data_IF_322704036218
#
_entry.id   IF_322704036218
#
_cell.length_a   1.000
_cell.length_b   1.000
_cell.length_c   1.000
_cell.angle_alpha   90.00
_cell.angle_beta   90.00
_cell.angle_gamma   90.00
#
_symmetry.space_group_name_H-M   'P 1'
#
loop_
_entity.id
_entity.type
_entity.pdbx_description
1 polymer ?
#
# COMPACT_ATOMS: atom_id res chain seq x y z
N UNK A 1 -25.62 26.73 0.02
CA UNK A 1 -26.56 26.43 0.95
C UNK A 1 -26.12 25.11 1.56
N UNK A 2 -25.69 24.06 0.69
CA UNK A 2 -25.38 22.86 1.08
C UNK A 2 -24.15 22.83 2.11
N UNK A 3 -23.37 23.68 1.57
CA UNK A 3 -21.70 23.78 2.30
C UNK A 3 -22.16 24.31 3.72
N UNK A 4 -22.76 25.00 3.84
CA UNK A 4 -23.49 25.97 5.19
C UNK A 4 -23.75 24.97 6.08
N UNK A 5 -24.65 24.06 5.46
CA UNK A 5 -25.20 23.23 6.61
C UNK A 5 -24.12 21.77 6.79
N UNK A 6 -23.45 21.42 6.09
CA UNK A 6 -22.13 20.82 6.34
C UNK A 6 -21.41 21.49 7.04
N UNK A 7 -21.12 22.80 7.13
CA UNK A 7 -20.26 23.25 8.16
C UNK A 7 -20.81 23.49 9.32
N UNK A 8 -22.11 23.36 9.24
CA UNK A 8 -22.82 23.73 10.76
C UNK A 8 -22.48 22.22 11.65
N UNK A 9 -22.65 20.99 10.79
CA UNK A 9 -22.71 19.70 11.33
C UNK A 9 -21.07 19.54 12.08
N UNK A 10 -20.01 20.04 11.38
CA UNK A 10 -18.81 19.66 11.82
C UNK A 10 -18.27 20.64 12.80
N UNK A 11 -19.14 21.61 13.48
CA UNK A 11 -18.70 22.62 14.21
C UNK A 11 -17.51 23.71 13.67
N UNK A 12 -17.77 23.64 11.85
CA UNK A 12 -16.51 24.60 11.26
C UNK A 12 -17.60 25.93 11.43
N UNK A 13 -18.26 26.53 11.54
CA UNK A 13 -19.30 27.96 11.56
C UNK A 13 -18.64 28.64 12.20
N UNK A 14 -18.16 30.05 11.89
CA UNK A 14 -18.21 31.35 12.39
C UNK A 14 -19.33 32.02 12.96
N UNK A 15 -19.19 32.80 14.62
CA UNK A 15 -20.74 33.60 14.05
C UNK A 15 -21.45 34.35 13.02
N UNK A 16 -20.80 34.85 12.43
CA UNK A 16 -21.94 35.59 11.15
C UNK A 16 -22.17 34.82 10.48
N UNK A 17 -21.94 33.27 10.07
CA UNK A 17 -22.50 32.20 9.16
C UNK A 17 -23.54 31.79 10.11
N UNK A 18 -23.27 31.44 11.36
CA UNK A 18 -24.46 30.94 12.00
C UNK A 18 -25.32 31.79 12.66
N UNK A 19 -25.79 33.27 12.56
CA UNK A 19 -26.31 34.00 12.57
C UNK A 19 -27.36 34.64 11.37
N UNK A 20 -26.28 34.03 10.03
CA UNK A 20 -27.19 34.21 8.72
C UNK A 20 -27.88 32.21 8.56
N UNK A 21 -27.09 31.40 8.74
CA UNK A 21 -27.88 30.27 8.98
C UNK A 21 -29.37 30.24 9.46
N UNK A 22 -28.91 31.07 10.87
CA UNK A 22 -30.42 31.24 11.67
C UNK A 22 -31.30 31.56 10.89
N UNK A 23 -31.01 32.82 10.36
CA UNK A 23 -32.16 33.67 9.85
C UNK A 23 -32.53 32.77 8.86
N UNK A 24 -31.65 32.02 7.60
CA UNK A 24 -32.26 31.52 6.75
C UNK A 24 -33.23 30.56 7.15
N UNK A 25 -33.05 29.34 8.10
CA UNK A 25 -34.14 28.78 8.54
C UNK A 25 -35.54 28.99 9.47
N UNK A 26 -35.48 30.37 9.64
CA UNK A 26 -36.22 31.18 10.25
C UNK A 26 -37.36 31.43 9.14
N UNK A 27 -37.24 32.06 8.27
CA UNK A 27 -37.86 32.43 6.74
C UNK A 27 -38.51 31.50 6.12
N UNK A 28 -37.85 29.88 5.93
CA UNK A 28 -38.15 28.91 5.21
C UNK A 28 -38.52 27.82 5.80
N UNK A 29 -39.66 27.31 6.11
CA UNK A 29 -40.29 26.24 6.52
C UNK A 29 -39.72 24.68 5.95
N UNK A 30 -39.59 24.72 4.63
CA UNK A 30 -39.61 23.24 3.91
C UNK A 30 -37.83 23.17 4.15
N UNK A 31 -36.90 24.77 4.15
CA UNK A 31 -35.43 24.87 4.59
C UNK A 31 -35.41 23.91 5.75
N UNK A 32 -35.99 24.26 6.86
CA UNK A 32 -35.76 23.78 8.24
C UNK A 32 -36.05 22.07 8.34
N UNK A 33 -36.95 21.78 7.34
CA UNK A 33 -37.30 20.13 7.46
C UNK A 33 -36.24 19.68 6.74
N UNK A 34 -35.72 20.39 5.97
CA UNK A 34 -34.09 19.63 5.28
C UNK A 34 -33.08 19.55 5.91
N UNK A 35 -32.98 20.01 6.77
CA UNK A 35 -31.68 20.52 7.78
C UNK A 35 -31.74 19.72 8.86
N UNK A 36 -33.31 19.21 9.04
CA UNK A 36 -33.43 18.75 11.04
C UNK A 36 -33.08 17.37 10.07
N UNK A 37 -33.33 16.64 8.57
CA UNK A 37 -33.22 15.78 8.25
C UNK A 37 -31.83 15.50 7.68
N UNK A 38 -31.61 15.83 7.89
CA UNK A 38 -29.75 16.21 7.74
C UNK A 38 -28.83 15.87 9.13
N UNK A 39 -29.26 16.38 9.93
CA UNK A 39 -29.24 16.56 11.25
C UNK A 39 -29.62 15.14 11.96
N UNK A 40 -30.19 14.50 11.88
CA UNK A 40 -30.88 13.22 12.23
C UNK A 40 -29.91 11.77 11.42
N UNK A 41 -29.56 12.07 10.04
CA UNK A 41 -28.38 11.23 9.41
C UNK A 41 -27.36 11.25 9.89
N UNK A 42 -27.17 12.79 10.10
CA UNK A 42 -25.19 12.75 10.63
C UNK A 42 -25.45 12.32 12.17
N UNK A 43 -26.38 12.36 12.89
CA UNK A 43 -26.26 12.10 14.23
C UNK A 43 -26.22 10.27 14.11
N UNK A 44 -26.71 9.95 13.13
CA UNK A 44 -27.23 8.32 13.10
C UNK A 44 -25.47 7.44 12.24
N UNK A 45 -24.40 8.31 11.61
CA UNK A 45 -23.56 8.03 11.17
C UNK A 45 -22.80 7.78 11.73
N UNK A 46 -22.59 8.79 12.89
CA UNK A 46 -21.72 8.75 14.06
C UNK A 46 -21.67 8.23 15.56
N UNK A 47 -22.50 7.30 15.54
CA UNK A 47 -23.01 6.38 16.58
C UNK A 47 -21.75 5.64 16.43
N UNK A 48 -20.63 5.72 17.60
CA UNK A 48 -19.72 4.38 17.34
C UNK A 48 -20.81 3.35 17.72
N UNK A 49 -19.99 2.24 17.14
CA UNK A 49 -20.47 0.51 16.65
C UNK A 49 -19.96 0.17 18.52
N UNK A 50 -21.11 0.35 19.27
CA UNK A 50 -20.76 -0.17 21.18
C UNK A 50 -20.35 -1.75 20.45
N UNK A 51 -18.73 -1.54 20.98
CA UNK A 51 -18.46 -3.08 20.39
C UNK A 51 -18.27 -3.47 22.22
N UNK A 52 -19.26 -3.89 22.79
CA UNK A 52 -19.17 -4.63 24.30
C UNK A 52 -17.77 -5.58 24.48
N UNK A 53 -16.89 -4.90 24.94
CA UNK A 53 -15.36 -6.02 24.83
C UNK A 53 -15.86 -7.17 25.88
N UNK A 54 -16.42 -8.32 25.47
CA UNK A 54 -16.98 -9.60 25.96
C UNK A 54 -15.79 -9.38 27.58
N UNK A 55 -16.44 -9.79 28.62
CA UNK A 55 -16.00 -10.45 30.08
C UNK A 55 -14.61 -10.94 30.00
N UNK A 56 -14.26 -11.44 28.79
CA UNK A 56 -12.94 -12.60 29.12
C UNK A 56 -11.57 -11.11 28.32
N UNK A 57 -11.66 -10.44 28.02
CA UNK A 57 -10.90 -9.66 27.27
C UNK A 57 -10.05 -8.61 28.44
N UNK A 58 -11.09 -8.24 29.11
CA UNK A 58 -10.20 -7.77 30.78
C UNK A 58 -9.90 -8.66 31.58
N UNK A 59 -10.28 -10.01 31.68
CA UNK A 59 -9.72 -10.52 32.82
C UNK A 59 -8.46 -10.74 32.42
N UNK A 60 -7.91 -11.06 31.19
CA UNK A 60 -6.77 -11.41 30.70
C UNK A 60 -5.90 -10.20 30.55
N UNK A 61 -6.47 -8.81 30.64
CA UNK A 61 -5.29 -7.36 30.77
C UNK A 61 -5.14 -7.30 32.64
N UNK A 62 -6.52 -7.47 32.88
CA UNK A 62 -6.23 -7.75 34.55
C UNK A 62 -4.86 -8.50 35.32
N UNK A 63 -5.53 -9.66 34.90
CA UNK A 63 -4.40 -10.72 35.03
C UNK A 63 -3.04 -10.45 34.83
N UNK A 64 -3.11 -9.94 33.40
CA UNK A 64 -1.58 -9.38 33.26
C UNK A 64 -0.58 -8.49 33.96
N UNK A 65 -1.28 -7.37 34.09
CA UNK A 65 -1.37 -5.89 34.95
C UNK A 65 -0.77 -6.54 36.46
N UNK A 66 -1.70 -7.35 37.23
CA UNK A 66 -1.18 -7.88 38.41
C UNK A 66 0.21 -9.01 38.21
N UNK A 67 0.41 -9.31 37.31
CA UNK A 67 1.50 -9.82 37.00
C UNK A 67 2.89 -8.91 36.84
N UNK A 68 2.90 -7.73 36.36
CA UNK A 68 3.43 -6.78 35.92
C UNK A 68 3.56 -6.21 37.25
N UNK A 69 2.85 -5.54 38.04
CA UNK A 69 2.70 -5.23 39.32
C UNK A 69 3.90 -6.10 40.37
N UNK A 70 3.52 -7.59 40.28
CA UNK A 70 4.39 -7.96 41.21
C UNK A 70 5.79 -8.18 40.90
N UNK A 71 5.77 -8.06 39.46
CA UNK A 71 7.27 -8.05 39.01
C UNK A 71 7.80 -6.69 39.36
N UNK A 72 7.13 -5.45 38.95
CA UNK A 72 7.77 -3.88 39.65
C UNK A 72 8.13 -4.16 41.37
N UNK A 73 7.04 -4.69 42.19
CA UNK A 73 7.31 -4.61 43.35
C UNK A 73 8.44 -5.52 43.63
N UNK A 74 8.88 -6.75 43.15
CA UNK A 74 10.21 -7.34 43.23
C UNK A 74 11.60 -6.85 42.74
N UNK A 75 11.61 -6.24 42.08
CA UNK A 75 12.41 -5.15 41.18
C UNK A 75 12.71 -3.90 42.20
N UNK A 76 11.72 -3.33 43.04
CA UNK A 76 11.89 -2.28 43.85
C UNK A 76 12.33 -3.09 45.46
N UNK A 77 11.73 -4.12 45.24
CA UNK A 77 12.86 -4.62 46.78
C UNK A 77 13.87 -5.29 46.88
N UNK A 78 14.16 -5.68 45.68
CA UNK A 78 15.94 -5.62 44.95
C UNK A 78 16.96 -3.86 45.05
N UNK A 79 16.22 -3.34 44.55
CA UNK A 79 16.76 -1.85 44.54
C UNK A 79 16.86 -1.62 45.96
N UNK A 80 15.84 -1.66 47.05
CA UNK A 80 16.35 -1.21 47.93
C UNK A 80 17.04 -1.56 49.14
N UNK A 81 17.36 -3.05 48.89
CA UNK A 81 18.36 -3.93 49.63
C UNK A 81 19.89 -3.64 49.21
N UNK A 82 19.82 -3.00 48.17
CA UNK A 82 21.52 -2.78 47.63
C UNK A 82 22.44 -1.40 47.46
N UNK A 83 21.46 -0.34 48.92
CA UNK A 83 22.38 1.02 48.96
C UNK A 83 23.19 0.41 50.41
N UNK A 84 24.21 -0.17 49.96
CA UNK A 84 25.55 -0.23 50.53
C UNK A 84 25.91 1.19 51.11
N UNK A 85 25.90 1.86 52.18
CA UNK A 85 26.29 3.03 52.86
C UNK A 85 27.67 3.16 52.85
N UNK A 86 28.14 3.61 51.74
CA UNK A 86 29.82 3.92 51.56
C UNK A 86 30.14 4.62 52.21
N UNK A 87 31.20 4.53 53.64
CA UNK A 87 31.45 5.64 54.55
C UNK A 87 32.89 5.97 54.17
N UNK A 88 33.55 5.50 52.71
CA UNK A 88 34.62 6.03 52.79
C UNK A 88 34.66 7.55 51.34
N UNK A 89 33.53 8.18 51.56
CA UNK A 89 33.56 9.20 50.52
C UNK A 89 33.55 10.45 50.83
N UNK A 90 34.66 10.79 51.96
CA UNK A 90 34.94 11.98 52.49
C UNK A 90 36.20 12.92 51.88
N UNK A 91 37.11 11.98 50.65
CA UNK A 91 38.25 12.94 50.04
C UNK A 91 37.83 12.89 48.65
N UNK A 92 38.19 14.76 48.44
CA UNK A 92 37.80 15.73 47.30
C UNK A 92 37.98 15.08 46.24
N UNK A 93 39.77 14.23 46.64
CA UNK A 93 40.81 13.61 44.97
C UNK A 93 39.77 12.73 44.43
N UNK A 94 39.18 11.29 45.04
CA UNK A 94 38.26 10.59 44.97
C UNK A 94 36.77 10.98 44.28
N UNK A 95 36.67 11.77 44.66
CA UNK A 95 35.16 12.46 43.83
C UNK A 95 35.66 12.95 42.05
N UNK A 96 36.91 13.47 41.75
CA UNK A 96 37.12 13.91 41.03
C UNK A 96 37.59 12.48 40.37
N UNK A 97 38.28 11.29 41.00
CA UNK A 97 38.82 10.36 39.91
C UNK A 97 37.38 9.54 39.90
N UNK A 98 36.63 9.62 40.45
CA UNK A 98 35.37 8.43 40.29
C UNK A 98 34.45 9.35 39.15
N UNK A 99 34.85 10.81 38.89
CA UNK A 99 34.22 11.60 37.47
C UNK A 99 35.22 11.32 36.61
N UNK A 100 36.06 11.27 36.12
CA UNK A 100 36.91 10.58 35.04
C UNK A 100 36.70 9.31 35.02
N UNK A 101 36.25 8.73 35.64
CA UNK A 101 36.39 7.11 35.31
C UNK A 101 34.55 6.89 34.46
N UNK A 102 33.52 7.45 34.96
CA UNK A 102 32.24 7.87 34.63
C UNK A 102 32.40 8.53 33.28
N UNK A 103 32.90 9.50 33.02
CA UNK A 103 33.30 10.20 31.37
C UNK A 103 33.80 9.30 30.52
N UNK A 104 35.07 8.24 30.98
CA UNK A 104 35.63 7.33 30.17
C UNK A 104 34.92 6.35 30.05
N UNK A 105 33.89 5.68 30.95
CA UNK A 105 33.42 4.71 31.10
C UNK A 105 31.78 5.12 29.75
N UNK A 106 31.28 6.10 30.39
CA UNK A 106 30.02 6.66 29.30
C UNK A 106 30.74 7.02 27.46
N UNK A 107 31.95 7.35 27.77
CA UNK A 107 32.70 7.57 26.20
C UNK A 107 33.06 6.18 25.80
N UNK A 108 33.29 5.25 26.18
CA UNK A 108 33.94 4.01 25.84
C UNK A 108 32.49 2.96 25.77
N UNK A 109 31.11 3.10 27.03
CA UNK A 109 30.07 2.66 26.04
C UNK A 109 29.29 3.06 24.67
N UNK A 110 29.85 4.86 24.68
CA UNK A 110 29.04 5.05 23.66
C UNK A 110 29.57 5.24 22.58
N UNK A 111 30.65 4.75 22.43
CA UNK A 111 31.82 4.13 21.32
C UNK A 111 31.34 2.65 20.31
N UNK A 112 30.99 2.20 21.78
CA UNK A 112 30.68 0.67 21.58
C UNK A 112 29.05 0.65 21.04
N UNK A 113 28.38 1.70 21.63
CA UNK A 113 27.02 1.73 21.08
C UNK A 113 26.66 2.54 19.91
N UNK A 114 27.44 2.57 18.98
CA UNK A 114 27.82 3.84 18.05
C UNK A 114 28.15 2.32 17.22
N UNK A 115 27.73 1.33 17.03
CA UNK A 115 28.30 -0.22 16.40
C UNK A 115 26.38 -0.10 15.57
N UNK A 116 25.62 0.58 17.05
CA UNK A 116 24.09 -0.20 16.25
C UNK A 116 23.27 0.71 15.58
N UNK A 117 24.01 1.94 14.98
CA UNK A 117 23.29 2.46 14.08
C UNK A 117 22.82 1.78 12.73
N UNK A 118 24.20 1.32 12.26
CA UNK A 118 24.41 0.29 11.33
C UNK A 118 23.36 -1.45 10.86
N UNK A 119 22.60 -1.78 12.32
CA UNK A 119 22.18 -2.57 12.49
C UNK A 119 20.37 -1.97 12.10
N UNK A 120 19.97 -1.21 12.41
CA UNK A 120 18.71 -0.09 12.04
C UNK A 120 18.52 0.04 10.20
N UNK A 121 19.53 0.05 9.87
CA UNK A 121 19.57 0.30 8.39
C UNK A 121 19.34 -1.16 8.07
N UNK A 122 20.03 -2.04 8.56
CA UNK A 122 19.87 -3.70 8.08
C UNK A 122 18.28 -3.76 8.06
N UNK A 123 17.52 -3.74 9.08
CA UNK A 123 16.19 -3.52 9.72
C UNK A 123 15.48 -3.21 8.74
N UNK A 124 15.42 -1.74 8.49
CA UNK A 124 14.87 -1.08 7.41
C UNK A 124 14.42 -1.55 5.94
N UNK A 125 15.59 -2.30 5.99
CA UNK A 125 15.95 -2.57 4.36
C UNK A 125 14.96 -3.98 4.53
N UNK A 126 15.37 -4.93 5.30
CA UNK A 126 14.14 -6.06 5.48
C UNK A 126 12.59 -5.49 5.54
N UNK A 127 12.36 -4.94 6.52
CA UNK A 127 11.05 -4.38 6.36
C UNK A 127 10.67 -3.83 4.99
N UNK A 128 10.97 -3.37 4.22
CA UNK A 128 11.14 -2.74 2.95
C UNK A 128 10.69 -3.87 1.89
N UNK A 129 11.72 -5.06 1.98
CA UNK A 129 11.30 -6.13 1.18
C UNK A 129 10.29 -7.09 1.57
N UNK A 130 9.96 -7.14 2.69
CA UNK A 130 8.38 -7.90 3.51
C UNK A 130 7.45 -7.00 3.23
N UNK A 131 7.06 -5.77 2.57
CA UNK A 131 6.44 -5.14 2.40
C UNK A 131 6.04 -5.60 0.51
N UNK A 132 6.99 -5.34 -0.06
CA UNK A 132 6.96 -6.16 -1.57
C UNK A 132 6.46 -7.32 -1.56
N UNK A 133 6.59 -8.38 -0.29
CA UNK A 133 6.35 -9.86 -0.70
C UNK A 133 4.91 -9.89 -0.56
N UNK A 134 4.65 -8.88 1.03
CA UNK A 134 2.94 -8.71 1.33
C UNK A 134 2.25 -8.31 0.35
N UNK A 135 2.46 -6.74 -0.86
CA UNK A 135 1.92 -6.67 -1.46
C UNK A 135 1.65 -7.87 -3.30
N UNK A 136 2.64 -8.05 -3.62
CA UNK A 136 2.45 -9.34 -4.49
C UNK A 136 1.66 -10.51 -3.95
N UNK A 137 1.93 -11.32 -2.67
CA UNK A 137 0.73 -11.91 -2.34
C UNK A 137 -0.64 -11.27 -2.61
N UNK A 138 -0.96 -10.00 -1.76
CA UNK A 138 -2.38 -9.62 -2.12
C UNK A 138 -2.84 -10.21 -3.24
N UNK A 139 -2.12 -8.98 -4.34
CA UNK A 139 -2.13 -9.19 -5.59
C UNK A 139 -2.20 -10.60 -6.54
N UNK A 140 -1.73 -10.92 -5.95
CA UNK A 140 -2.36 -12.78 -6.51
C UNK A 140 -3.03 -13.57 -5.89
N UNK A 141 -3.72 -12.74 -4.31
CA UNK A 141 -4.94 -13.53 -4.11
C UNK A 141 -6.31 -12.64 -4.31
N UNK A 142 -5.70 -11.41 -4.96
CA UNK A 142 -7.42 -10.58 -5.93
C UNK A 142 -6.84 -11.07 -7.27
N UNK A 143 -6.01 -11.48 -7.70
CA UNK A 143 -6.49 -11.93 -9.21
C UNK A 143 -7.08 -13.25 -9.17
N UNK A 144 -7.42 -13.74 -8.12
CA UNK A 144 -8.33 -15.14 -7.73
C UNK A 144 -9.68 -15.00 -7.90
N UNK A 145 -10.18 -13.61 -7.44
CA UNK A 145 -11.71 -13.09 -7.11
C UNK A 145 -12.77 -13.09 -7.92
N UNK A 146 -13.64 -13.43 -8.39
CA UNK A 146 -15.08 -13.34 -9.23
C UNK A 146 -15.29 -12.50 -10.11
N UNK A 147 -15.13 -11.19 -8.75
CA UNK A 147 -15.29 -9.56 -9.87
C UNK A 147 -13.82 -9.06 -10.98
N UNK A 148 -14.32 -8.95 -11.91
CA UNK A 148 -13.39 -8.43 -13.04
C UNK A 148 -12.69 -7.29 -12.52
N UNK A 149 -13.60 -6.29 -11.74
CA UNK A 149 -12.87 -5.03 -11.05
C UNK A 149 -12.57 -5.47 -10.07
N UNK A 150 -12.47 -6.11 -8.92
CA UNK A 150 -11.15 -6.90 -8.07
C UNK A 150 -9.84 -7.09 -8.93
N UNK A 151 -9.77 -8.32 -9.87
CA UNK A 151 -8.67 -8.71 -10.60
C UNK A 151 -8.17 -7.31 -11.68
N UNK A 152 -8.70 -6.73 -12.00
CA UNK A 152 -7.80 -5.46 -12.42
C UNK A 152 -7.27 -4.08 -11.15
N UNK A 153 -8.04 -3.86 -10.13
CA UNK A 153 -7.45 -3.98 -9.28
C UNK A 153 -6.04 -4.70 -8.68
N UNK A 154 -5.92 -5.83 -9.21
CA UNK A 154 -5.34 -6.55 -8.35
C UNK A 154 -3.90 -6.55 -9.22
N UNK A 155 -4.23 -6.59 -10.89
CA UNK A 155 -2.82 -6.08 -11.45
C UNK A 155 -2.27 -4.74 -11.52
N UNK A 156 -2.96 -3.62 -11.33
CA UNK A 156 -2.76 -2.10 -10.87
C UNK A 156 -2.01 -2.27 -10.06
N UNK A 157 -2.00 -3.23 -9.02
CA UNK A 157 -1.00 -2.99 -7.76
C UNK A 157 1.27 -3.40 -8.30
N UNK A 158 0.88 -3.79 -10.02
CA UNK A 158 1.83 -4.47 -10.79
C UNK A 158 2.70 -2.94 -10.89
N UNK A 159 2.09 -1.81 -10.92
CA UNK A 159 2.66 -0.31 -10.94
C UNK A 159 3.80 0.15 -9.84
N UNK A 160 3.04 -0.42 -8.77
CA UNK A 160 3.70 0.17 -7.47
C UNK A 160 4.81 -1.56 -6.84
N UNK A 161 5.04 -2.10 -7.95
CA UNK A 161 6.34 -3.47 -7.94
C UNK A 161 7.16 -2.89 -8.62
N UNK A 162 8.67 -2.62 -8.13
CA UNK A 162 9.79 -2.41 -9.14
C UNK A 162 10.48 -3.20 -9.70
N UNK A 163 10.71 -4.57 -8.98
CA UNK A 163 10.74 -5.65 -10.03
C UNK A 163 9.91 -6.96 -9.23
N UNK A 164 9.42 -7.59 -10.35
CA UNK A 164 8.37 -8.76 -10.43
C UNK A 164 9.31 -9.75 -9.89
N UNK A 165 7.86 -10.61 -9.16
CA UNK A 165 9.24 -12.05 -9.02
C UNK A 165 8.50 -13.09 -10.20
N UNK A 166 9.13 -13.95 -10.10
CA UNK A 166 8.64 -14.70 -11.50
C UNK A 166 7.43 -15.34 -11.22
N UNK A 167 6.85 -15.24 -10.03
CA UNK A 167 5.12 -15.97 -9.95
C UNK A 167 4.55 -15.05 -10.55
N UNK A 168 4.59 -13.87 -9.81
CA UNK A 168 4.05 -12.15 -10.25
C UNK A 168 3.80 -12.22 -12.11
N UNK A 169 5.28 -12.59 -12.76
CA UNK A 169 5.23 -12.16 -14.25
C UNK A 169 4.31 -13.37 -14.52
N UNK A 170 4.33 -15.10 -13.98
CA UNK A 170 3.57 -15.71 -14.47
C UNK A 170 1.97 -15.46 -14.00
N UNK A 171 1.56 -14.67 -13.18
CA UNK A 171 0.00 -14.64 -13.33
C UNK A 171 -0.13 -13.83 -13.40
N UNK A 172 0.58 -12.71 -14.35
CA UNK A 172 -0.05 -11.69 -15.61
C UNK A 172 0.02 -12.15 -16.92
N UNK A 173 0.95 -13.49 -16.85
CA UNK A 173 1.12 -14.19 -18.26
C UNK A 173 -0.31 -14.84 -18.33
N UNK A 174 -0.79 -15.67 -17.90
CA UNK A 174 -1.64 -16.34 -17.04
C UNK A 174 -3.44 -15.68 -17.41
N UNK A 175 -2.97 -14.95 -16.60
CA UNK A 175 -4.19 -13.45 -16.73
C UNK A 175 -4.50 -13.13 -18.31
N UNK A 176 -3.73 -12.68 -18.90
CA UNK A 176 -3.80 -12.28 -20.25
C UNK A 176 -4.25 -13.27 -21.10
N UNK A 177 -3.50 -14.52 -21.20
CA UNK A 177 -4.28 -15.95 -21.93
C UNK A 177 -5.28 -16.40 -21.57
N UNK A 178 -5.77 -16.44 -20.20
CA UNK A 178 -7.19 -17.16 -19.76
C UNK A 178 -7.76 -16.91 -19.20
N UNK A 179 -8.37 -15.19 -18.63
CA UNK A 179 -9.11 -14.38 -18.29
C UNK A 179 -10.23 -14.49 -19.13
N UNK A 180 -11.28 -14.10 -18.73
CA UNK A 180 -12.63 -14.23 -19.34
C UNK A 180 -13.00 -13.00 -19.67
N UNK A 181 -12.30 -11.96 -19.30
CA UNK A 181 -13.18 -10.32 -19.38
C UNK A 181 -11.93 -9.74 -20.17
N UNK A 182 -12.56 -9.69 -21.31
CA UNK A 182 -11.44 -8.79 -22.04
C UNK A 182 -10.23 -7.45 -21.55
N UNK A 183 -11.51 -6.59 -20.45
CA UNK A 183 -10.55 -5.20 -20.10
C UNK A 183 -9.43 -6.27 -19.07
N UNK A 184 -9.51 -7.00 -18.18
CA UNK A 184 -8.61 -7.84 -17.37
C UNK A 184 -7.82 -8.38 -18.02
N UNK A 185 -8.15 -8.79 -19.30
CA UNK A 185 -6.96 -9.76 -20.34
C UNK A 185 -6.14 -8.24 -20.67
N UNK A 186 -6.68 -7.38 -21.11
CA UNK A 186 -6.05 -5.95 -21.54
C UNK A 186 -5.20 -5.07 -20.55
N UNK A 187 -5.75 -5.42 -19.21
CA UNK A 187 -4.92 -4.60 -18.08
C UNK A 187 -3.70 -5.36 -18.09
N UNK A 188 -3.70 -7.11 -17.76
CA UNK A 188 -2.12 -7.83 -17.74
C UNK A 188 -2.10 -7.86 -19.13
N UNK A 189 -2.06 -7.35 -20.11
CA UNK A 189 -1.16 -6.82 -21.21
C UNK A 189 -0.07 -5.67 -21.18
N UNK A 190 -0.87 -4.24 -20.39
CA UNK A 190 -0.35 -3.22 -20.14
C UNK A 190 0.92 -3.51 -18.92
N UNK A 191 0.17 -4.18 -18.15
CA UNK A 191 1.24 -4.50 -16.47
C UNK A 191 2.28 -5.22 -17.30
N UNK A 192 2.31 -6.27 -18.30
CA UNK A 192 3.18 -6.93 -18.50
C UNK A 192 4.60 -5.71 -19.63
N UNK A 193 3.27 -4.69 -20.22
CA UNK A 193 4.98 -3.72 -20.58
C UNK A 193 5.52 -3.04 -19.69
N UNK A 194 4.75 -2.72 -18.48
CA UNK A 194 5.47 -2.01 -17.21
C UNK A 194 7.11 -2.75 -17.43
N UNK A 195 7.17 -4.45 -16.70
CA UNK A 195 8.07 -5.39 -17.30
C UNK A 195 8.92 -5.70 -18.36
N UNK A 196 8.73 -4.48 -19.30
CA UNK A 196 9.42 -4.77 -20.65
C UNK A 196 10.74 -5.38 -21.00
N UNK A 197 11.52 -4.64 -20.17
CA UNK A 197 12.73 -5.49 -19.74
C UNK A 197 12.90 -7.02 -19.71
N UNK A 198 12.43 -7.55 -18.98
CA UNK A 198 11.70 -8.61 -18.99
C UNK A 198 11.63 -9.68 -20.12
N UNK A 199 12.92 -10.38 -20.25
CA UNK A 199 12.42 -11.46 -21.70
C UNK A 199 11.25 -12.09 -21.43
N UNK A 200 10.59 -12.41 -20.58
CA UNK A 200 9.83 -13.61 -20.61
C UNK A 200 8.47 -12.67 -20.64
N UNK A 201 7.94 -11.55 -19.98
CA UNK A 201 6.99 -10.69 -20.27
C UNK A 201 7.12 -10.27 -22.38
N UNK A 202 8.11 -9.69 -22.55
CA UNK A 202 8.56 -9.73 -24.33
C UNK A 202 7.78 -10.78 -24.54
N UNK A 203 8.32 -12.24 -24.98
CA UNK A 203 8.16 -13.40 -25.33
C UNK A 203 6.51 -13.65 -25.29
N UNK A 204 5.73 -13.44 -24.18
CA UNK A 204 4.34 -13.47 -23.94
C UNK A 204 3.69 -12.79 -24.60
N UNK A 205 4.00 -11.54 -24.48
CA UNK A 205 3.19 -10.36 -25.51
C UNK A 205 3.39 -10.25 -26.99
N UNK A 206 4.23 -11.04 -27.37
CA UNK A 206 4.69 -11.71 -28.86
C UNK A 206 3.96 -13.10 -28.89
N UNK A 207 3.64 -13.61 -28.38
CA UNK A 207 2.36 -14.77 -28.52
C UNK A 207 1.70 -14.68 -28.36
N UNK A 208 1.49 -13.98 -27.51
CA UNK A 208 -0.57 -13.60 -27.45
C UNK A 208 -0.81 -12.57 -28.54
N UNK A 209 -0.15 -12.24 -29.85
CA UNK A 209 -0.36 -11.92 -31.24
C UNK A 209 -0.84 -12.79 -32.15
N UNK A 210 -0.20 -14.13 -32.10
CA UNK A 210 -0.25 -15.34 -32.69
C UNK A 210 -1.70 -16.09 -32.13
N UNK A 211 -2.07 -16.19 -30.82
CA UNK A 211 -2.88 -17.07 -30.01
C UNK A 211 -4.08 -16.11 -29.61
N UNK A 212 -4.10 -15.24 -29.15
CA UNK A 212 -5.43 -14.55 -29.15
C UNK A 212 -5.94 -13.72 -30.44
N UNK A 213 -7.08 -13.90 -30.28
CA UNK A 213 -8.01 -13.28 -32.12
C UNK A 213 -8.85 -11.56 -31.53
N UNK A 214 -9.06 -11.62 -29.94
CA UNK A 214 -9.67 -10.52 -29.45
C UNK A 214 -9.15 -9.28 -30.69
N UNK A 215 -9.98 -8.40 -31.56
CA UNK A 215 -9.31 -7.11 -32.38
C UNK A 215 -8.54 -6.11 -31.19
N UNK A 216 -9.39 -5.98 -29.92
CA UNK A 216 -9.15 -5.00 -29.32
C UNK A 216 -7.69 -5.41 -28.56
N UNK A 217 -7.41 -6.35 -27.93
CA UNK A 217 -6.48 -7.11 -27.34
C UNK A 217 -5.16 -6.91 -28.08
N UNK A 218 -5.29 -7.27 -29.58
CA UNK A 218 -4.24 -7.40 -30.27
C UNK A 218 -3.59 -6.36 -30.67
N UNK A 219 -4.44 -5.53 -31.38
CA UNK A 219 -3.96 -3.42 -31.22
C UNK A 219 -3.70 -3.54 -30.05
N UNK A 220 -4.14 -3.26 -28.48
CA UNK A 220 -3.00 -3.42 -27.04
C UNK A 220 -1.67 -3.63 -27.71
N UNK A 221 -1.56 -5.52 -28.01
CA UNK A 221 -0.54 -5.94 -27.66
C UNK A 221 0.63 -5.24 -29.08
N UNK A 222 0.29 -5.22 -30.14
CA UNK A 222 0.97 -4.32 -31.25
C UNK A 222 1.36 -2.90 -30.81
N UNK A 223 0.30 -1.99 -30.22
CA UNK A 223 0.71 -0.98 -29.70
C UNK A 223 2.03 -0.58 -28.60
N UNK A 224 1.73 -1.79 -27.56
CA UNK A 224 2.79 -2.05 -26.70
C UNK A 224 4.27 -2.61 -27.36
N UNK A 225 4.21 -3.80 -28.01
CA UNK A 225 5.42 -4.14 -28.48
C UNK A 225 6.37 -3.09 -29.43
N UNK A 226 5.45 -2.29 -30.07
CA UNK A 226 5.72 -1.32 -30.76
C UNK A 226 6.44 0.01 -30.10
N UNK A 227 6.10 -0.12 -29.04
CA UNK A 227 6.71 1.03 -27.73
C UNK A 227 7.75 0.60 -26.94
N UNK A 228 7.64 -0.52 -26.88
CA UNK A 228 8.92 -1.68 -26.27
C UNK A 228 10.36 -1.91 -27.22
N UNK A 229 9.51 -0.93 -28.50
CA UNK A 229 10.45 -1.39 -29.66
C UNK A 229 10.79 -2.85 -30.07
N UNK A 230 10.43 -4.03 -29.25
CA UNK A 230 10.68 -5.36 -29.69
C UNK A 230 10.98 -5.79 -31.36
N UNK A 231 11.65 -5.54 -32.41
CA UNK A 231 11.98 -5.95 -33.08
C UNK A 231 11.62 -7.34 -33.85
N UNK A 232 11.25 -8.39 -32.92
CA UNK A 232 11.10 -9.47 -32.61
C UNK A 232 9.41 -9.65 -33.25
N UNK A 233 8.68 -8.75 -32.97
CA UNK A 233 7.59 -8.76 -33.14
C UNK A 233 7.01 -8.68 -34.34
N UNK A 234 7.82 -7.93 -35.41
CA UNK A 234 7.87 -7.62 -37.00
C UNK A 234 7.15 -9.22 -37.31
N UNK A 235 8.01 -10.17 -37.52
CA UNK A 235 7.84 -11.53 -37.62
C UNK A 235 6.17 -11.83 -37.67
N UNK A 236 5.79 -12.05 -36.06
CA UNK A 236 4.33 -12.14 -35.64
C UNK A 236 3.00 -10.93 -36.75
N UNK A 237 3.94 -9.76 -36.60
CA UNK A 237 3.02 -8.69 -36.85
C UNK A 237 2.91 -9.00 -38.72
N UNK A 238 3.49 -9.48 -39.50
CA UNK A 238 3.79 -10.12 -40.80
C UNK A 238 2.91 -10.90 -40.97
N UNK A 239 2.53 -11.89 -40.16
CA UNK A 239 1.79 -13.59 -39.95
C UNK A 239 0.39 -12.89 -39.83
N UNK A 240 -0.39 -11.94 -39.04
CA UNK A 240 -1.19 -11.21 -39.11
C UNK A 240 -2.10 -10.72 -40.24
N UNK A 241 -1.11 -9.49 -40.48
CA UNK A 241 -1.26 -9.25 -41.70
C UNK A 241 -1.39 -10.05 -42.93
N UNK A 242 -0.95 -11.80 -43.22
CA UNK A 242 -1.17 -12.34 -44.02
C UNK A 242 -2.19 -13.31 -43.89
N UNK A 243 -2.86 -13.13 -42.61
CA UNK A 243 -4.08 -14.03 -42.00
C UNK A 243 -5.47 -13.34 -42.29
N UNK A 244 -5.98 -14.06 -43.28
CA UNK A 244 -7.59 -13.71 -43.98
C UNK A 244 -8.56 -13.23 -42.72
N UNK A 245 -8.24 -14.25 -41.63
CA UNK A 245 -8.90 -14.09 -40.67
C UNK A 245 -8.90 -13.07 -39.95
N UNK A 246 -7.93 -12.31 -39.45
CA UNK A 246 -7.54 -10.92 -39.17
C UNK A 246 -8.42 -9.55 -39.52
N UNK A 247 -8.78 -8.52 -38.83
CA UNK A 247 -9.70 -7.98 -38.88
C UNK A 247 -8.51 -6.59 -39.38
N UNK A 248 -9.37 -5.87 -40.60
CA UNK A 248 -9.09 -5.33 -41.27
C UNK A 248 -8.44 -3.92 -40.03
N UNK A 249 -8.89 -3.30 -39.02
CA UNK A 249 -8.33 -2.71 -38.16
C UNK A 249 -6.73 -2.85 -37.30
N UNK A 250 -6.88 -4.27 -37.33
CA UNK A 250 -5.84 -5.31 -36.75
C UNK A 250 -4.65 -5.18 -37.47
N UNK A 251 -4.70 -5.53 -39.17
CA UNK A 251 -3.79 -5.27 -40.07
C UNK A 251 -3.12 -4.21 -40.38
N UNK A 252 -3.79 -2.99 -40.41
CA UNK A 252 -3.55 -1.17 -40.56
C UNK A 252 -2.56 -1.13 -39.16
N UNK A 253 -3.06 -1.63 -38.10
CA UNK A 253 -2.31 -1.16 -36.78
C UNK A 253 -0.67 -2.13 -36.93
N UNK A 254 -0.77 -3.26 -37.48
CA UNK A 254 0.42 -4.47 -37.49
C UNK A 254 1.19 -3.70 -38.61
N UNK A 255 0.62 -3.27 -39.79
CA UNK A 255 1.64 -2.70 -40.92
C UNK A 255 1.67 -1.32 -40.44
N UNK A 256 1.44 -0.58 -39.72
CA UNK A 256 1.97 1.04 -38.88
C UNK A 256 3.16 0.57 -38.26
N UNK A 257 3.00 -0.58 -37.05
CA UNK A 257 4.07 -0.82 -36.44
C UNK A 257 5.20 -1.71 -36.69
N UNK A 258 5.04 -2.45 -37.93
CA UNK A 258 5.86 -2.81 -38.66
C UNK A 258 7.16 -1.88 -39.30
N UNK A 259 6.59 -0.86 -39.84
CA UNK A 259 7.12 0.40 -40.55
C UNK A 259 7.53 0.77 -39.25
N UNK A 260 7.26 1.11 -37.92
CA UNK A 260 7.99 1.99 -37.31
C UNK A 260 9.27 1.09 -36.50
N UNK A 261 9.08 -0.07 -36.60
CA UNK A 261 10.28 -1.22 -35.97
C UNK A 261 11.30 -1.54 -36.68
N UNK A 262 11.13 -1.12 -38.01
CA UNK A 262 11.71 -1.75 -39.14
C UNK A 262 12.84 -0.35 -39.62
N UNK A 263 12.58 0.66 -38.98
CA UNK A 263 13.42 2.01 -39.10
C UNK A 263 14.89 2.10 -38.29
#
# INVERSE_FOLDING_TARGET
MEQLFADYLEDKLNAKQRQELETLLSDDEALRDEFEDLKAFYADMNKPAELDPTATLDLGFYMMLEKEKGAEQKKRKKEQKGAMRVSWINSPILKYAAGIVLLLGIFWIGRKTSDKDLNDLSEIAKIKNDVEETKQLVMLSMLKRESASERIQAVNYCYDINKPDDEVLKALIKTLNTDENINVRTSAAEALSHFGDEKIARDALIQTLLTQKEPTLQITVIDILANLGDKRAVKPMQKLLQNTDTEEVVKRKAMESVKVLSL
#
